data_IF_612697988944
#
_entry.id   IF_612697988944
#
_cell.length_a   1.000
_cell.length_b   1.000
_cell.length_c   1.000
_cell.angle_alpha   90.00
_cell.angle_beta   90.00
_cell.angle_gamma   90.00
#
_symmetry.space_group_name_H-M   'P 1'
#
loop_
_entity.id
_entity.type
_entity.pdbx_description
1 polymer ?
#
# COMPACT_ATOMS: atom_id res chain seq x y z
N UNK A 1 34.57 -10.80 -14.87
CA UNK A 1 33.73 -10.37 -16.14
C UNK A 1 31.89 -10.68 -16.04
N UNK A 2 31.18 -10.28 -14.97
CA UNK A 2 30.39 -10.21 -15.06
C UNK A 2 28.91 -8.91 -15.33
N UNK A 3 29.72 -8.00 -15.10
CA UNK A 3 29.85 -6.55 -14.74
C UNK A 3 28.94 -6.15 -15.83
N UNK A 4 29.63 -5.82 -17.14
CA UNK A 4 29.29 -5.74 -18.61
C UNK A 4 28.59 -5.97 -18.88
N UNK A 5 28.31 -7.46 -18.75
CA UNK A 5 27.27 -8.25 -19.02
C UNK A 5 25.77 -7.65 -18.80
N UNK A 6 26.17 -7.73 -17.56
CA UNK A 6 24.35 -7.25 -16.91
C UNK A 6 23.73 -5.57 -17.19
N UNK A 7 25.22 -4.84 -17.38
CA UNK A 7 24.50 -3.11 -17.74
C UNK A 7 23.98 -3.39 -19.23
N UNK A 8 25.03 -4.10 -20.60
CA UNK A 8 24.49 -4.40 -21.73
C UNK A 8 23.07 -5.22 -21.61
N UNK A 9 23.06 -5.68 -20.87
CA UNK A 9 21.22 -6.57 -21.19
C UNK A 9 20.54 -5.61 -20.40
N UNK A 10 20.56 -5.10 -19.23
CA UNK A 10 19.78 -3.89 -18.68
C UNK A 10 19.33 -2.93 -19.74
N UNK A 11 20.42 -1.89 -20.05
CA UNK A 11 20.63 -1.22 -20.91
C UNK A 11 19.62 -1.70 -22.47
N UNK A 12 20.21 -3.26 -23.23
CA UNK A 12 18.95 -3.63 -24.14
C UNK A 12 17.29 -3.67 -23.64
N UNK A 13 16.92 -4.21 -22.61
CA UNK A 13 15.74 -4.23 -22.14
C UNK A 13 14.70 -2.56 -21.60
N UNK A 14 15.69 -2.22 -21.47
CA UNK A 14 15.23 -0.52 -21.04
C UNK A 14 14.92 0.13 -22.48
N UNK A 15 15.80 -0.35 -23.75
CA UNK A 15 15.71 -0.10 -24.85
C UNK A 15 14.35 0.08 -26.06
N UNK A 16 13.93 -1.93 -25.42
CA UNK A 16 12.88 -2.35 -26.10
C UNK A 16 11.39 -1.59 -25.70
N UNK A 17 10.66 -1.01 -27.01
CA UNK A 17 9.61 -0.17 -26.60
C UNK A 17 8.41 -0.75 -25.70
N UNK A 18 8.63 -2.43 -25.41
CA UNK A 18 7.50 -2.61 -24.77
C UNK A 18 7.95 -3.08 -23.53
N UNK A 19 8.96 -2.95 -23.00
CA UNK A 19 9.74 -3.38 -21.37
C UNK A 19 9.95 -2.14 -21.22
N UNK A 20 10.40 -0.99 -21.99
CA UNK A 20 10.91 0.64 -21.93
C UNK A 20 9.53 1.19 -20.78
N UNK A 21 8.45 0.98 -21.74
CA UNK A 21 7.28 1.34 -21.65
C UNK A 21 6.45 0.88 -19.91
N UNK A 22 6.80 -0.30 -19.71
CA UNK A 22 6.62 -0.78 -18.10
C UNK A 22 7.13 -0.38 -17.30
N UNK A 23 8.74 -0.44 -17.81
CA UNK A 23 9.47 0.56 -16.89
C UNK A 23 9.48 1.93 -16.63
N UNK A 24 8.77 2.70 -17.27
CA UNK A 24 8.75 4.43 -16.88
C UNK A 24 6.78 3.95 -16.22
N UNK A 25 6.37 3.13 -16.18
CA UNK A 25 4.91 2.95 -15.75
C UNK A 25 5.58 3.07 -14.15
N UNK A 26 6.52 1.77 -13.98
CA UNK A 26 6.41 1.41 -12.78
C UNK A 26 7.54 2.59 -11.98
N UNK A 27 8.23 3.52 -12.79
CA UNK A 27 8.63 4.71 -11.82
C UNK A 27 7.21 5.83 -11.49
N UNK A 28 6.39 5.72 -12.40
CA UNK A 28 4.93 6.62 -11.80
C UNK A 28 4.15 5.80 -10.79
N UNK A 29 3.97 4.51 -10.95
CA UNK A 29 2.99 4.12 -10.26
C UNK A 29 3.57 3.22 -8.88
N UNK A 30 4.85 2.51 -8.85
CA UNK A 30 5.47 1.49 -7.98
C UNK A 30 6.47 2.36 -6.97
N UNK A 31 6.96 3.13 -7.77
CA UNK A 31 7.94 4.02 -6.92
C UNK A 31 7.33 5.08 -6.05
N UNK A 32 6.19 5.67 -5.89
CA UNK A 32 5.56 6.48 -5.50
C UNK A 32 5.24 5.97 -4.44
N UNK A 33 4.67 4.30 -4.50
CA UNK A 33 3.89 3.82 -3.49
C UNK A 33 4.78 3.31 -2.57
N UNK A 34 6.11 2.64 -2.63
CA UNK A 34 6.79 1.91 -1.72
C UNK A 34 7.80 3.39 -1.12
N UNK A 35 8.19 5.11 -2.11
CA UNK A 35 8.08 6.04 -1.04
C UNK A 35 7.15 6.35 -0.06
N UNK A 36 6.02 6.26 -0.44
CA UNK A 36 5.03 6.80 0.82
C UNK A 36 4.84 5.70 2.00
N UNK A 37 4.95 4.29 1.34
CA UNK A 37 4.94 3.34 2.80
C UNK A 37 6.13 3.38 3.62
N UNK A 38 7.29 3.85 2.63
CA UNK A 38 8.58 4.32 3.47
C UNK A 38 8.59 5.46 4.43
N UNK A 39 7.83 6.92 3.73
CA UNK A 39 8.05 8.10 4.17
C UNK A 39 6.92 8.26 5.51
N UNK A 40 5.75 7.71 5.30
CA UNK A 40 4.22 7.44 5.94
C UNK A 40 4.28 6.61 7.28
N UNK A 41 4.99 5.17 6.83
CA UNK A 41 4.74 4.26 7.98
C UNK A 41 6.15 4.20 8.46
N UNK A 42 7.37 4.53 8.10
CA UNK A 42 8.98 3.94 8.15
C UNK A 42 8.83 2.73 7.62
N UNK A 43 8.28 1.95 6.82
CA UNK A 43 8.19 0.61 6.39
C UNK A 43 9.63 0.88 5.62
N UNK A 44 10.26 0.15 6.41
CA UNK A 44 11.95 -0.18 5.56
C UNK A 44 12.57 -1.43 5.48
N UNK A 45 11.80 -2.26 6.42
CA UNK A 45 11.72 -3.89 6.77
C UNK A 45 10.85 -4.36 7.02
N UNK A 46 11.09 -5.80 6.49
CA UNK A 46 9.73 -6.67 7.14
C UNK A 46 10.01 -6.70 8.61
N UNK A 47 9.24 -7.24 9.34
CA UNK A 47 9.21 -7.74 10.93
C UNK A 47 9.76 -8.72 10.89
N UNK A 48 8.73 -9.81 10.06
CA UNK A 48 8.69 -10.83 9.44
C UNK A 48 9.30 -11.81 8.74
N UNK A 49 9.10 -13.58 9.08
CA UNK A 49 9.99 -14.14 7.54
C UNK A 49 9.22 -14.91 7.56
N UNK A 50 8.82 -15.43 5.95
CA UNK A 50 7.98 -16.45 5.37
C UNK A 50 7.08 -15.50 4.39
N UNK A 51 6.91 -16.78 3.03
CA UNK A 51 5.75 -15.64 2.21
C UNK A 51 4.61 -15.04 2.90
N UNK A 52 3.94 -16.14 3.52
CA UNK A 52 2.27 -15.82 4.00
C UNK A 52 2.84 -14.81 4.86
N UNK A 53 3.04 -14.85 6.28
CA UNK A 53 3.43 -13.51 6.98
C UNK A 53 4.03 -12.26 6.41
N UNK A 54 5.17 -12.18 5.63
CA UNK A 54 5.54 -11.33 4.86
C UNK A 54 4.38 -10.45 3.99
N UNK A 55 3.63 -11.34 2.98
CA UNK A 55 2.12 -10.77 2.55
C UNK A 55 1.20 -10.43 3.40
N UNK A 56 1.16 -10.81 4.72
CA UNK A 56 0.10 -9.90 5.99
C UNK A 56 0.62 -8.93 6.12
N UNK A 57 2.04 -8.61 6.64
CA UNK A 57 2.37 -7.43 6.84
C UNK A 57 2.77 -6.69 5.61
N UNK A 58 2.41 -6.55 4.73
CA UNK A 58 2.44 -5.40 3.44
C UNK A 58 0.90 -5.10 3.21
N UNK A 59 0.35 -5.95 3.23
CA UNK A 59 -1.35 -5.99 3.39
C UNK A 59 -2.29 -4.91 4.24
N UNK A 60 -0.99 -5.02 5.63
CA UNK A 60 -1.19 -3.72 6.95
C UNK A 60 -0.86 -2.87 6.28
N UNK A 61 0.46 -2.83 6.35
CA UNK A 61 1.27 -1.22 5.86
C UNK A 61 0.18 -1.05 4.84
N UNK A 62 -0.21 -1.69 3.77
CA UNK A 62 -1.22 -0.67 2.33
C UNK A 62 -2.56 -0.10 2.95
N UNK A 63 -3.12 -1.08 3.88
CA UNK A 63 -4.05 -0.73 4.55
C UNK A 63 -4.05 0.49 5.39
N UNK A 64 -3.10 0.64 6.47
CA UNK A 64 -2.72 1.76 6.83
C UNK A 64 -2.32 3.10 5.95
N UNK A 65 -2.33 3.00 4.78
CA UNK A 65 -1.74 3.96 4.06
C UNK A 65 -3.29 4.14 3.28
N UNK A 66 -3.99 3.18 2.71
CA UNK A 66 -5.16 3.56 2.03
C UNK A 66 -6.27 4.26 3.38
N UNK A 67 -5.89 3.91 4.89
CA UNK A 67 -6.64 4.72 5.63
C UNK A 67 -6.60 6.32 6.04
N UNK A 68 -5.20 6.35 5.77
CA UNK A 68 -4.74 7.43 5.88
C UNK A 68 -4.76 8.82 4.52
N UNK A 69 -5.39 8.11 3.65
CA UNK A 69 -5.66 8.93 2.32
C UNK A 69 -7.27 8.93 2.41
N UNK A 70 -8.38 8.18 2.56
CA UNK A 70 -9.68 8.15 3.29
C UNK A 70 -9.60 9.60 4.20
N UNK A 71 -9.15 9.38 5.72
CA UNK A 71 -9.57 10.76 6.39
C UNK A 71 -8.47 12.00 5.56
N UNK A 72 -7.94 12.14 4.97
CA UNK A 72 -7.13 13.16 4.54
C UNK A 72 -8.21 13.85 3.32
N UNK A 73 -8.73 12.91 2.34
CA UNK A 73 -10.28 12.80 1.37
C UNK A 73 -11.07 12.76 1.98
N UNK A 74 -11.46 13.01 3.17
CA UNK A 74 -12.92 13.08 4.11
C UNK A 74 -13.42 14.08 3.49
N UNK A 75 -14.85 14.90 2.88
CA UNK A 75 -15.28 15.92 2.76
C UNK A 75 -15.37 16.53 4.12
N UNK A 76 -14.93 17.51 4.62
CA UNK A 76 -15.27 18.09 5.84
C UNK A 76 -17.01 18.41 6.27
N UNK A 77 -17.70 17.81 6.48
CA UNK A 77 -18.90 17.90 6.73
C UNK A 77 -18.75 18.47 8.75
N UNK A 78 -18.90 19.75 8.67
CA UNK A 78 -18.73 20.81 10.24
C UNK A 78 -19.74 20.72 11.07
N UNK A 79 -20.87 19.88 10.60
CA UNK A 79 -21.76 19.02 11.25
C UNK A 79 -21.88 17.56 11.79
N UNK A 80 -20.77 16.77 11.62
CA UNK A 80 -20.34 15.72 12.37
C UNK A 80 -20.17 15.87 13.70
N UNK A 81 -20.67 16.02 14.65
CA UNK A 81 -20.58 15.83 16.30
C UNK A 81 -19.48 14.90 16.23
N UNK A 82 -18.97 15.22 17.04
CA UNK A 82 -17.55 14.02 17.85
C UNK A 82 -18.61 12.49 18.18
N UNK A 83 -19.71 12.84 18.80
CA UNK A 83 -20.49 11.84 19.55
C UNK A 83 -21.05 10.95 18.33
N UNK A 84 -21.28 11.22 16.63
CA UNK A 84 -21.79 10.37 15.74
C UNK A 84 -20.60 9.51 15.04
N UNK A 85 -19.60 10.44 15.22
CA UNK A 85 -18.04 9.67 14.73
C UNK A 85 -17.79 8.05 15.18
N UNK A 86 -17.68 8.47 17.03
CA UNK A 86 -17.69 7.38 17.47
C UNK A 86 -18.53 6.47 17.37
N UNK A 87 -20.00 6.55 17.29
CA UNK A 87 -21.13 5.75 17.18
C UNK A 87 -20.62 4.93 15.54
N UNK A 88 -20.38 5.72 14.94
CA UNK A 88 -20.15 5.10 13.09
C UNK A 88 -18.76 4.28 13.25
N UNK A 89 -17.83 5.06 14.14
CA UNK A 89 -16.53 3.79 14.18
C UNK A 89 -16.96 2.36 14.82
N UNK A 90 -18.08 2.71 16.45
CA UNK A 90 -18.45 1.28 17.23
C UNK A 90 -18.75 0.65 15.73
N UNK A 91 -20.09 1.08 15.09
CA UNK A 91 -20.87 0.23 14.19
C UNK A 91 -20.12 -0.41 13.50
N UNK A 92 -18.90 0.19 12.30
CA UNK A 92 -18.44 -0.79 11.24
C UNK A 92 -17.36 -1.42 12.45
N UNK A 93 -16.94 -1.18 13.44
CA UNK A 93 -15.75 -2.61 14.13
C UNK A 93 -17.21 -3.15 14.34
N UNK A 94 -18.31 -3.48 14.98
CA UNK A 94 -19.38 -4.53 15.07
C UNK A 94 -19.35 -5.23 13.73
N UNK A 95 -19.78 -4.55 12.46
CA UNK A 95 -20.07 -4.95 11.63
C UNK A 95 -19.12 -6.05 10.74
N UNK A 96 -17.55 -5.49 10.62
CA UNK A 96 -16.56 -6.32 10.84
C UNK A 96 -16.35 -7.34 11.63
N UNK A 97 -16.45 -7.14 12.76
CA UNK A 97 -16.60 -8.44 13.68
C UNK A 97 -17.41 -9.60 13.45
N UNK A 98 -18.99 -9.06 12.99
CA UNK A 98 -19.84 -10.11 13.08
C UNK A 98 -19.63 -10.72 11.42
N UNK A 99 -19.05 -10.37 10.75
CA UNK A 99 -18.72 -10.88 9.07
C UNK A 99 -18.01 -11.94 9.67
N UNK A 100 -16.58 -11.50 10.40
CA UNK A 100 -15.88 -12.58 10.27
C UNK A 100 -15.62 -13.27 11.37
N UNK A 101 -16.59 -13.37 12.31
CA UNK A 101 -17.05 -14.64 13.32
C UNK A 101 -18.16 -15.31 14.03
N UNK A 102 -18.95 -14.32 12.76
CA UNK A 102 -20.44 -15.05 12.41
C UNK A 102 -21.55 -15.23 11.32
N UNK A 103 -20.28 -14.91 10.64
CA UNK A 103 -20.50 -14.59 8.83
C UNK A 103 -20.20 -16.17 8.10
N UNK A 104 -20.58 -17.35 8.54
CA UNK A 104 -20.30 -18.69 7.97
C UNK A 104 -21.58 -19.27 8.09
#
# INVERSE_FOLDING_TARGET
MNWEYFKARIQQLLSEAKTGKLYRQRKIDVEPAFGHLKACLGFTRFSVRGKQKTHNEIGFALMAVNLRKYRLNRPNNKHDSPHNLKNRRLKIFFMIFGLLFFGS
#
